data_IF_969781004694
#
_entry.id   IF_969781004694
#
_cell.length_a   1.000
_cell.length_b   1.000
_cell.length_c   1.000
_cell.angle_alpha   90.00
_cell.angle_beta   90.00
_cell.angle_gamma   90.00
#
_symmetry.space_group_name_H-M   'P 1'
#
loop_
_entity.id
_entity.type
_entity.pdbx_description
1 polymer ?
#
# COMPACT_ATOMS: atom_id res chain seq x y z
N UNK A 1 1.84 9.99 20.95
CA UNK A 1 2.89 8.40 21.22
C UNK A 1 2.42 7.44 20.94
N UNK A 2 2.88 7.10 19.78
CA UNK A 2 2.63 5.95 19.08
C UNK A 2 3.35 4.50 18.98
N UNK A 3 3.01 3.81 19.70
CA UNK A 3 4.43 2.49 20.13
C UNK A 3 3.25 1.42 18.97
N UNK A 4 4.81 1.38 17.78
CA UNK A 4 4.54 0.76 16.66
C UNK A 4 4.75 -1.01 17.35
N UNK A 5 4.09 -1.40 17.98
CA UNK A 5 3.69 -3.01 18.33
C UNK A 5 4.73 -3.72 17.24
N UNK A 6 5.65 -4.21 17.66
CA UNK A 6 7.27 -4.94 17.06
C UNK A 6 6.15 -6.37 16.78
N UNK A 7 6.18 -7.16 15.37
CA UNK A 7 6.07 -8.07 15.07
C UNK A 7 6.45 -9.57 15.99
N UNK A 8 7.36 -8.79 16.78
CA UNK A 8 7.95 -10.44 17.78
C UNK A 8 7.01 -10.62 19.14
N UNK A 9 5.61 -9.52 19.54
CA UNK A 9 4.97 -9.86 20.62
C UNK A 9 4.41 -10.41 20.52
N UNK A 10 3.42 -11.12 19.56
CA UNK A 10 3.09 -12.12 19.28
C UNK A 10 3.17 -13.31 19.62
N UNK A 11 4.43 -13.68 19.05
CA UNK A 11 4.76 -14.95 19.43
C UNK A 11 5.01 -14.96 20.87
N UNK A 12 4.91 -14.35 21.81
CA UNK A 12 5.20 -14.70 23.22
C UNK A 12 4.05 -14.56 23.91
N UNK A 13 2.58 -13.88 23.05
CA UNK A 13 1.50 -13.99 23.51
C UNK A 13 0.74 -15.63 23.41
N UNK A 14 1.06 -16.32 22.50
CA UNK A 14 0.41 -17.54 22.22
C UNK A 14 1.47 -18.56 22.96
N UNK A 15 2.93 -18.25 23.41
CA UNK A 15 3.56 -19.00 24.43
C UNK A 15 2.57 -19.32 25.45
N UNK A 16 1.84 -18.56 25.80
CA UNK A 16 1.39 -17.97 27.57
C UNK A 16 0.33 -19.10 27.56
N UNK A 17 -0.72 -19.18 26.57
CA UNK A 17 -1.91 -20.25 26.71
C UNK A 17 -1.61 -21.37 26.73
N UNK A 18 -0.60 -21.78 25.72
CA UNK A 18 -0.37 -23.55 26.66
C UNK A 18 0.18 -24.09 27.46
N UNK A 19 0.78 -23.23 28.29
CA UNK A 19 1.19 -23.51 29.99
C UNK A 19 0.52 -23.65 30.33
N UNK A 20 -0.96 -23.15 31.11
CA UNK A 20 -1.61 -23.39 31.67
C UNK A 20 -2.09 -24.30 31.75
N UNK A 21 -2.81 -25.28 31.17
CA UNK A 21 -3.61 -26.34 30.80
C UNK A 21 -3.31 -27.45 31.63
N UNK A 22 -1.53 -27.73 32.25
CA UNK A 22 -0.97 -28.94 32.97
C UNK A 22 -0.59 -29.28 34.43
N UNK A 23 -1.74 -28.98 34.79
CA UNK A 23 -1.26 -29.07 36.35
C UNK A 23 -2.73 -28.98 37.53
N UNK A 24 -3.20 -30.33 37.01
CA UNK A 24 -4.40 -30.42 38.02
C UNK A 24 -4.57 -31.97 37.27
N UNK A 25 -4.19 -32.97 38.12
CA UNK A 25 -4.15 -34.30 38.94
C UNK A 25 -3.25 -34.83 38.82
N UNK A 26 -3.47 -34.89 40.41
CA UNK A 26 -2.96 -36.36 41.03
C UNK A 26 -2.82 -35.80 42.97
N UNK A 27 -4.20 -36.58 43.32
CA UNK A 27 -4.37 -36.57 44.74
C UNK A 27 -4.69 -38.16 44.83
N UNK A 28 -3.19 -38.43 45.85
CA UNK A 28 -4.02 -40.00 46.32
C UNK A 28 -4.85 -39.98 47.02
N UNK A 29 -6.33 -41.03 47.25
CA UNK A 29 -7.08 -41.08 48.06
C UNK A 29 -6.71 -42.63 48.65
N UNK A 30 -6.28 -42.36 49.73
CA UNK A 30 -5.91 -43.84 50.82
C UNK A 30 -7.43 -44.15 51.67
N UNK A 31 -7.73 -45.29 51.38
CA UNK A 31 -9.57 -45.76 51.37
C UNK A 31 -9.09 -46.35 52.80
N UNK A 32 -9.78 -46.39 53.72
CA UNK A 32 -9.96 -47.46 54.66
C UNK A 32 -10.75 -48.50 54.25
N UNK A 33 -10.39 -49.47 54.37
CA UNK A 33 -11.07 -50.38 53.90
C UNK A 33 -12.15 -51.01 55.43
N UNK A 34 -13.39 -51.13 55.38
CA UNK A 34 -14.27 -51.92 56.08
C UNK A 34 -15.47 -50.96 56.00
N UNK A 35 -16.84 -51.73 55.73
CA UNK A 35 -18.14 -51.67 55.81
C UNK A 35 -18.39 -51.21 54.17
N UNK A 36 -18.44 -52.16 53.07
CA UNK A 36 -18.73 -52.23 51.95
C UNK A 36 -20.19 -52.55 52.05
N UNK A 37 -21.56 -51.79 51.73
CA UNK A 37 -22.84 -51.33 51.58
C UNK A 37 -23.42 -52.41 50.67
N UNK A 38 -24.16 -53.53 50.33
CA UNK A 38 -24.58 -53.84 49.19
C UNK A 38 -24.79 -52.85 47.92
N UNK A 39 -23.67 -53.26 46.68
CA UNK A 39 -23.90 -52.39 45.56
C UNK A 39 -25.48 -52.41 44.91
N UNK A 40 -25.68 -50.96 45.06
CA UNK A 40 -26.22 -50.58 44.63
C UNK A 40 -26.69 -50.78 43.07
N UNK A 41 -27.93 -51.22 42.55
CA UNK A 41 -28.03 -51.51 40.82
C UNK A 41 -27.21 -50.17 39.78
N UNK A 42 -26.76 -51.07 38.89
CA UNK A 42 -26.19 -50.03 38.47
C UNK A 42 -27.12 -49.09 37.53
N UNK A 43 -26.57 -47.68 37.73
CA UNK A 43 -27.15 -46.18 37.64
C UNK A 43 -27.30 -47.05 35.96
N UNK A 44 -28.86 -46.88 35.46
CA UNK A 44 -28.46 -46.36 33.67
C UNK A 44 -27.56 -45.57 33.10
N UNK A 45 -26.80 -45.68 32.23
CA UNK A 45 -25.87 -45.39 31.41
C UNK A 45 -26.47 -43.83 30.45
N UNK A 46 -26.06 -43.16 31.11
CA UNK A 46 -27.02 -41.69 30.53
C UNK A 46 -26.70 -41.73 29.03
N UNK A 47 -27.15 -41.57 28.14
CA UNK A 47 -27.25 -41.45 26.83
C UNK A 47 -25.99 -40.40 26.71
N UNK A 48 -24.71 -40.35 26.15
CA UNK A 48 -23.52 -39.42 25.80
C UNK A 48 -24.46 -38.35 24.59
N UNK A 49 -24.46 -37.14 25.87
CA UNK A 49 -24.79 -35.35 24.83
C UNK A 49 -24.13 -35.66 23.56
N UNK A 50 -25.14 -34.62 22.36
CA UNK A 50 -24.36 -34.39 21.32
C UNK A 50 -23.13 -33.89 21.08
N UNK A 51 -22.85 -33.30 22.38
CA UNK A 51 -21.70 -32.36 22.25
C UNK A 51 -20.37 -33.42 22.63
N UNK A 52 -20.57 -34.44 23.27
CA UNK A 52 -19.66 -35.53 23.65
C UNK A 52 -19.56 -36.23 22.33
N UNK A 53 -20.37 -36.67 21.64
CA UNK A 53 -20.50 -37.44 20.43
C UNK A 53 -19.34 -36.58 19.14
N UNK A 54 -19.98 -35.30 19.18
CA UNK A 54 -19.18 -34.87 18.11
C UNK A 54 -18.19 -33.27 18.39
N UNK A 55 -18.19 -33.43 19.74
CA UNK A 55 -16.92 -32.35 19.97
C UNK A 55 -15.90 -32.10 19.13
N UNK A 56 -15.37 -32.90 18.64
CA UNK A 56 -14.20 -32.87 17.49
C UNK A 56 -14.86 -32.60 15.90
N UNK A 57 -15.94 -32.57 15.87
CA UNK A 57 -15.99 -32.86 14.34
C UNK A 57 -16.76 -31.35 14.45
N UNK A 58 -17.40 -30.56 15.58
CA UNK A 58 -17.21 -28.90 15.47
C UNK A 58 -16.61 -28.11 16.10
N UNK A 59 -15.39 -28.75 16.52
CA UNK A 59 -14.16 -28.20 16.93
C UNK A 59 -13.55 -27.52 15.14
N UNK A 60 -13.38 -28.84 14.60
CA UNK A 60 -12.72 -29.20 13.17
C UNK A 60 -13.48 -28.14 12.09
N UNK A 61 -14.93 -28.45 12.17
CA UNK A 61 -15.71 -27.41 11.74
C UNK A 61 -15.60 -25.97 11.85
N UNK A 62 -15.72 -25.95 13.01
CA UNK A 62 -15.14 -24.28 13.07
C UNK A 62 -13.45 -23.78 12.94
N UNK A 63 -12.80 -24.66 12.80
CA UNK A 63 -11.25 -24.53 12.45
C UNK A 63 -11.56 -24.11 11.11
N UNK A 64 -12.06 -25.20 10.30
CA UNK A 64 -12.07 -24.96 9.00
C UNK A 64 -12.33 -23.27 8.50
N UNK A 65 -14.06 -23.12 9.00
CA UNK A 65 -14.29 -21.59 8.89
C UNK A 65 -13.68 -20.91 8.89
N UNK A 66 -12.91 -20.69 10.15
CA UNK A 66 -12.09 -19.64 10.81
C UNK A 66 -10.67 -19.25 9.62
N UNK A 67 -10.47 -20.59 8.87
CA UNK A 67 -9.47 -20.79 7.72
C UNK A 67 -10.08 -19.96 6.68
N UNK A 68 -10.94 -20.52 6.12
CA UNK A 68 -12.16 -20.26 4.94
C UNK A 68 -12.39 -18.52 5.49
N UNK A 69 -12.68 -18.22 6.68
CA UNK A 69 -12.90 -17.14 6.33
C UNK A 69 -11.20 -15.90 6.31
N UNK A 70 -10.83 -16.57 7.05
CA UNK A 70 -9.32 -15.70 7.31
C UNK A 70 -8.18 -15.81 5.46
N UNK A 71 -8.92 -16.22 4.50
CA UNK A 71 -8.42 -16.44 3.30
C UNK A 71 -9.59 -15.58 2.40
N UNK A 72 -10.47 -15.76 2.54
CA UNK A 72 -11.54 -14.97 2.17
C UNK A 72 -10.95 -13.30 2.43
N UNK A 73 -11.07 -12.98 3.38
CA UNK A 73 -10.28 -11.81 3.96
C UNK A 73 -9.09 -11.34 3.52
N UNK A 74 -8.09 -12.34 3.46
CA UNK A 74 -7.02 -12.07 2.70
C UNK A 74 -6.50 -11.92 1.22
N UNK A 75 -7.82 -12.36 0.88
CA UNK A 75 -8.01 -12.43 -0.81
C UNK A 75 -8.95 -11.03 -1.04
N UNK A 76 -9.41 -10.86 -0.37
CA UNK A 76 -10.08 -9.34 -0.55
C UNK A 76 -9.38 -7.93 0.27
N UNK A 77 -8.32 -8.49 0.65
CA UNK A 77 -7.38 -7.69 1.25
C UNK A 77 -6.12 -7.19 -0.01
N UNK A 78 -6.13 -8.16 -1.00
CA UNK A 78 -5.27 -8.12 -1.35
C UNK A 78 -4.87 -7.25 -2.61
N UNK A 79 -3.76 -5.88 -2.22
CA UNK A 79 -3.66 -5.14 -3.46
C UNK A 79 -4.05 -5.57 -4.50
N UNK A 80 -5.14 -5.01 -5.23
CA UNK A 80 -5.09 -5.34 -6.77
C UNK A 80 -3.90 -5.00 -7.50
N UNK A 81 -3.74 -5.69 -8.33
CA UNK A 81 -2.09 -5.08 -9.15
C UNK A 81 -2.19 -3.78 -9.65
N UNK A 82 -1.92 -2.70 -9.30
CA UNK A 82 -1.81 -1.49 -10.10
C UNK A 82 -2.31 -1.43 -11.46
N UNK A 83 -3.69 -1.21 -11.85
CA UNK A 83 -3.77 -0.80 -13.13
C UNK A 83 -2.56 0.02 -13.63
N UNK A 84 -1.95 -0.52 -14.87
CA UNK A 84 -0.59 0.22 -14.74
C UNK A 84 -1.23 1.31 -16.44
N UNK A 85 -1.86 2.26 -15.47
CA UNK A 85 -2.31 3.51 -15.97
C UNK A 85 -0.85 3.93 -16.83
N UNK A 86 -0.98 4.36 -18.16
CA UNK A 86 -0.11 4.71 -18.79
C UNK A 86 0.57 6.46 -18.13
N UNK A 87 1.69 6.22 -17.33
CA UNK A 87 1.80 7.70 -16.64
C UNK A 87 1.69 9.06 -17.43
N UNK A 88 1.33 9.30 -18.75
CA UNK A 88 0.86 10.42 -19.60
C UNK A 88 -0.87 10.45 -19.30
N UNK A 89 -1.22 9.30 -19.36
CA UNK A 89 -2.75 9.83 -18.98
C UNK A 89 -3.01 9.92 -17.53
N UNK A 90 -2.53 9.58 -16.41
CA UNK A 90 -2.65 9.69 -15.56
C UNK A 90 -2.37 10.84 -14.64
N UNK A 91 -1.02 11.65 -15.53
CA UNK A 91 -0.49 13.22 -14.95
C UNK A 91 -1.91 13.97 -16.07
N UNK A 92 -2.13 13.67 -17.24
CA UNK A 92 -3.32 15.06 -17.77
C UNK A 92 -4.76 14.48 -17.07
N UNK A 93 -5.26 13.37 -16.26
CA UNK A 93 -5.72 13.46 -15.52
C UNK A 93 -6.00 14.56 -14.26
N UNK A 94 -4.97 14.44 -13.76
CA UNK A 94 -4.69 14.97 -11.81
C UNK A 94 -4.26 16.63 -12.53
N UNK A 95 -3.84 16.68 -14.11
CA UNK A 95 -3.69 18.51 -14.08
C UNK A 95 -4.82 18.95 -14.38
N UNK A 96 -6.19 17.91 -15.63
CA UNK A 96 -6.87 18.45 -15.54
C UNK A 96 -8.39 18.76 -14.54
N UNK A 97 -8.31 18.15 -13.71
CA UNK A 97 -8.75 18.28 -12.06
C UNK A 97 -8.45 19.46 -11.43
N UNK A 98 -7.13 20.02 -11.71
CA UNK A 98 -6.64 21.01 -11.41
C UNK A 98 -7.04 21.89 -11.69
N UNK A 99 -7.12 22.19 -13.18
CA UNK A 99 -7.40 23.37 -13.58
C UNK A 99 -8.84 23.62 -13.49
N UNK A 100 -9.38 23.30 -13.32
CA UNK A 100 -11.19 23.59 -12.48
C UNK A 100 -10.98 24.38 -11.24
N UNK A 101 -9.67 24.17 -10.16
CA UNK A 101 -9.10 24.77 -9.21
C UNK A 101 -8.85 26.64 -9.48
N UNK A 102 -8.88 27.69 -8.86
CA UNK A 102 -8.64 28.71 -8.40
C UNK A 102 -6.81 28.67 -8.85
N UNK A 103 -5.77 29.29 -9.57
CA UNK A 103 -4.72 29.39 -9.12
C UNK A 103 -3.95 29.79 -8.25
N UNK A 104 -3.95 29.07 -7.14
CA UNK A 104 -3.48 29.73 -5.66
C UNK A 104 -1.94 28.77 -5.60
N UNK A 105 -1.66 29.04 -4.90
CA UNK A 105 0.30 28.49 -4.69
C UNK A 105 -0.05 26.78 -4.04
N UNK A 106 -0.88 26.65 -3.48
CA UNK A 106 -1.05 25.15 -3.25
C UNK A 106 -1.42 24.55 -4.15
N UNK A 107 -2.23 25.19 -5.81
CA UNK A 107 -2.33 24.08 -7.02
C UNK A 107 -1.26 24.65 -7.81
N UNK A 108 -0.46 25.47 -8.25
CA UNK A 108 0.94 25.40 -8.39
C UNK A 108 1.83 24.54 -7.85
N UNK A 109 1.78 24.36 -6.50
CA UNK A 109 2.23 23.16 -5.97
C UNK A 109 2.37 21.95 -6.40
N UNK A 110 0.89 21.75 -6.75
CA UNK A 110 0.08 20.15 -6.97
C UNK A 110 1.03 19.68 -8.31
N UNK A 111 0.46 21.04 -8.77
CA UNK A 111 0.95 20.92 -10.56
C UNK A 111 2.33 20.62 -11.14
N UNK A 112 3.59 21.14 -10.11
CA UNK A 112 4.56 20.92 -9.88
C UNK A 112 5.24 19.43 -9.64
N UNK A 113 4.24 18.97 -8.52
CA UNK A 113 4.76 17.27 -8.01
C UNK A 113 3.74 16.33 -9.07
N UNK A 114 2.84 16.97 -9.63
CA UNK A 114 2.28 15.96 -11.25
C UNK A 114 3.23 15.81 -12.00
N UNK A 115 3.64 17.25 -12.08
CA UNK A 115 4.72 16.88 -13.45
C UNK A 115 6.39 16.32 -12.91
N UNK A 116 6.66 16.39 -11.69
CA UNK A 116 7.59 15.76 -11.24
C UNK A 116 7.43 14.28 -11.06
N UNK A 117 6.37 13.62 -10.59
CA UNK A 117 6.02 12.62 -10.51
C UNK A 117 5.97 11.36 -11.95
N UNK A 118 4.98 12.68 -13.07
CA UNK A 118 5.52 11.85 -14.40
C UNK A 118 6.75 11.82 -14.90
N UNK A 119 7.52 13.06 -14.67
CA UNK A 119 8.92 12.69 -15.87
C UNK A 119 9.41 11.30 -15.07
N UNK A 120 9.74 11.48 -13.50
CA UNK A 120 9.94 9.97 -13.02
C UNK A 120 9.78 8.98 -13.63
N UNK A 121 8.30 8.86 -13.57
CA UNK A 121 7.90 7.93 -14.24
C UNK A 121 8.10 7.70 -15.78
N UNK A 122 7.63 8.39 -16.28
CA UNK A 122 8.07 8.93 -18.33
C UNK A 122 9.42 8.24 -18.53
N UNK A 123 10.61 8.50 -17.98
CA UNK A 123 12.24 8.61 -18.30
C UNK A 123 12.55 7.80 -16.82
N UNK A 124 11.87 7.01 -16.29
CA UNK A 124 12.63 6.19 -15.54
C UNK A 124 13.71 6.65 -14.27
N UNK A 125 13.30 7.69 -13.71
CA UNK A 125 14.46 8.17 -13.33
C UNK A 125 14.43 7.84 -11.47
N UNK A 126 15.56 7.72 -10.55
CA UNK A 126 15.73 7.26 -9.84
C UNK A 126 14.56 7.98 -8.77
N UNK A 127 13.98 6.80 -7.68
CA UNK A 127 12.70 7.75 -6.92
C UNK A 127 13.81 7.98 -5.61
N UNK A 128 13.20 9.29 -5.77
CA UNK A 128 13.43 10.42 -4.58
C UNK A 128 13.05 11.63 -4.23
N UNK A 129 12.56 12.20 -3.41
CA UNK A 129 12.44 13.62 -2.88
C UNK A 129 13.69 14.19 -3.60
N UNK A 130 13.90 14.64 -5.22
CA UNK A 130 14.61 15.58 -4.87
C UNK A 130 14.59 16.77 -5.08
N UNK A 131 15.25 17.52 -4.74
CA UNK A 131 15.33 19.53 -4.93
C UNK A 131 15.14 19.78 -6.57
N UNK A 132 13.99 20.74 -6.62
CA UNK A 132 14.37 21.08 -7.74
C UNK A 132 15.72 21.48 -8.44
N UNK A 133 16.46 21.38 -8.23
CA UNK A 133 17.95 21.94 -7.94
C UNK A 133 18.73 20.22 -8.37
N UNK A 134 18.61 19.56 -7.75
CA UNK A 134 18.75 17.88 -8.09
C UNK A 134 18.43 17.32 -9.04
N UNK A 135 16.78 17.59 -9.17
CA UNK A 135 16.13 17.33 -10.32
C UNK A 135 16.70 17.77 -11.92
N UNK A 136 16.54 18.97 -11.72
CA UNK A 136 17.12 19.69 -12.73
C UNK A 136 18.58 19.31 -13.07
N UNK A 137 19.20 18.90 -12.57
CA UNK A 137 20.89 18.36 -12.42
C UNK A 137 20.67 17.19 -13.38
N UNK A 138 19.74 16.41 -12.56
CA UNK A 138 19.58 14.92 -13.46
C UNK A 138 18.87 14.74 -14.90
N UNK A 139 18.11 15.74 -15.01
CA UNK A 139 17.73 15.86 -16.04
C UNK A 139 17.99 16.64 -17.17
N UNK A 140 19.15 17.45 -17.18
CA UNK A 140 20.23 17.47 -17.58
C UNK A 140 21.74 17.01 -18.14
N UNK A 141 21.81 15.82 -17.20
CA UNK A 141 22.69 14.70 -17.53
C UNK A 141 21.86 13.84 -17.90
N UNK A 142 20.63 13.74 -18.64
CA UNK A 142 19.83 12.47 -19.50
C UNK A 142 19.50 12.36 -20.65
N UNK A 143 20.17 11.94 -21.52
CA UNK A 143 20.53 12.16 -23.14
C UNK A 143 18.73 11.78 -23.21
N UNK A 144 18.20 10.49 -22.68
CA UNK A 144 16.71 10.36 -23.13
C UNK A 144 15.93 11.70 -23.10
N UNK A 145 16.02 12.62 -22.52
CA UNK A 145 15.50 14.01 -22.01
C UNK A 145 15.39 14.75 -23.29
N UNK A 146 16.97 15.58 -23.30
CA UNK A 146 17.35 16.65 -23.58
C UNK A 146 17.63 17.81 -23.53
N UNK A 147 18.38 18.58 -24.13
CA UNK A 147 18.89 19.95 -23.22
C UNK A 147 17.78 20.53 -23.43
N UNK A 148 16.65 21.01 -24.51
CA UNK A 148 15.51 21.39 -24.50
C UNK A 148 14.48 21.52 -23.18
N UNK A 149 14.34 20.03 -23.34
CA UNK A 149 13.13 19.58 -22.76
C UNK A 149 13.67 20.09 -21.23
N UNK A 150 14.77 19.31 -20.76
CA UNK A 150 15.57 19.49 -19.70
C UNK A 150 15.43 21.37 -19.39
N UNK A 151 15.94 22.18 -20.18
CA UNK A 151 15.57 23.50 -19.64
C UNK A 151 14.19 24.13 -19.60
N UNK A 152 13.17 23.79 -20.32
CA UNK A 152 11.93 24.25 -19.97
C UNK A 152 11.30 23.69 -18.81
N UNK A 153 11.61 22.42 -18.69
CA UNK A 153 10.85 22.11 -17.13
C UNK A 153 11.59 22.08 -15.74
N UNK A 154 13.08 22.73 -16.05
CA UNK A 154 13.91 23.82 -14.94
C UNK A 154 12.75 25.04 -14.80
N UNK A 155 12.98 25.77 -15.71
CA UNK A 155 12.50 26.90 -15.87
C UNK A 155 11.11 27.23 -15.28
N UNK A 156 10.33 26.15 -15.69
CA UNK A 156 8.88 25.95 -15.29
C UNK A 156 8.96 25.56 -13.85
N UNK A 157 9.64 25.03 -13.20
CA UNK A 157 9.97 24.58 -11.60
C UNK A 157 10.11 25.53 -10.93
N UNK A 158 11.19 26.56 -11.56
CA UNK A 158 11.95 27.98 -10.39
C UNK A 158 10.73 28.63 -10.87
N UNK A 159 10.16 28.83 -11.58
CA UNK A 159 8.97 30.01 -11.98
C UNK A 159 7.73 29.69 -10.93
N UNK A 160 7.49 28.36 -10.39
CA UNK A 160 6.34 27.69 -9.14
C UNK A 160 6.87 27.57 -8.56
N UNK A 161 8.42 27.31 -7.99
CA UNK A 161 8.94 27.80 -6.66
C UNK A 161 8.56 29.40 -6.80
N UNK A 162 8.73 30.30 -7.13
CA UNK A 162 9.21 31.73 -7.16
C UNK A 162 7.70 32.12 -6.71
N UNK A 163 6.62 31.52 -7.52
CA UNK A 163 4.87 31.77 -7.84
C UNK A 163 4.11 31.48 -6.17
N UNK A 164 5.02 30.38 -5.70
CA UNK A 164 4.64 29.86 -4.25
C UNK A 164 4.57 30.69 -3.36
N UNK A 165 5.48 31.75 -3.14
CA UNK A 165 6.08 32.55 -2.19
C UNK A 165 5.89 34.06 -2.14
N UNK A 166 5.34 34.12 -3.53
CA UNK A 166 4.82 35.65 -4.04
C UNK A 166 3.31 36.05 -3.52
N UNK A 167 3.06 37.44 -2.87
CA UNK A 167 1.81 37.36 -2.41
C UNK A 167 1.20 37.25 -3.37
N UNK A 168 -0.04 37.45 -2.47
CA UNK A 168 -1.18 36.92 -3.82
C UNK A 168 -1.80 38.33 -5.03
N UNK A 169 -1.05 39.34 -5.00
CA UNK A 169 -1.55 40.30 -5.04
C UNK A 169 -1.10 41.02 -6.86
N UNK A 170 -2.07 40.27 -7.84
CA UNK A 170 -1.85 41.08 -8.60
C UNK A 170 -1.26 41.13 -10.28
N UNK A 171 -0.64 39.61 -10.37
CA UNK A 171 0.57 39.40 -11.02
C UNK A 171 -0.85 38.80 -12.20
N UNK A 172 0.09 38.77 -13.39
CA UNK A 172 -0.16 37.79 -14.50
C UNK A 172 -0.65 36.60 -14.82
N UNK A 173 -1.50 35.64 -14.61
CA UNK A 173 -1.76 34.20 -14.82
C UNK A 173 -0.59 33.13 -15.07
N UNK A 174 -0.27 32.69 -14.26
CA UNK A 174 0.89 32.09 -14.29
C UNK A 174 0.50 31.10 -15.82
N UNK A 175 -0.49 30.42 -15.40
CA UNK A 175 -1.15 29.24 -16.02
C UNK A 175 -0.74 28.27 -15.69
N UNK A 176 -0.33 27.69 -14.59
CA UNK A 176 0.77 26.69 -14.58
C UNK A 176 -0.10 25.01 -14.96
N UNK A 177 -1.32 24.80 -15.43
CA UNK A 177 -1.69 23.66 -15.53
C UNK A 177 -1.82 23.66 -17.37
N UNK A 178 -1.75 24.87 -17.65
CA UNK A 178 -1.52 24.71 -19.16
C UNK A 178 0.20 24.72 -19.81
N UNK A 179 0.94 25.19 -18.60
CA UNK A 179 2.45 25.03 -19.30
C UNK A 179 2.80 23.60 -18.88
N UNK A 180 2.23 23.19 -17.81
CA UNK A 180 2.86 21.52 -17.50
C UNK A 180 2.04 20.84 -18.16
N UNK A 181 0.48 20.78 -19.04
CA UNK A 181 0.33 20.07 -19.79
C UNK A 181 1.22 19.79 -21.29
N UNK A 182 1.60 21.65 -21.25
CA UNK A 182 2.49 21.36 -22.59
C UNK A 182 4.06 20.95 -22.68
N UNK A 183 4.56 20.81 -21.52
CA UNK A 183 5.60 20.19 -20.78
C UNK A 183 5.13 18.77 -21.18
N UNK A 184 4.14 18.30 -20.44
CA UNK A 184 3.58 16.69 -20.87
C UNK A 184 4.03 15.96 -22.51
N UNK A 185 3.27 16.92 -22.77
CA UNK A 185 3.22 17.13 -24.67
C UNK A 185 4.41 16.83 -25.23
N UNK A 186 5.50 17.66 -24.81
CA UNK A 186 6.60 18.35 -25.26
C UNK A 186 7.35 16.32 -24.88
N UNK A 187 7.61 15.76 -23.44
CA UNK A 187 8.08 14.83 -22.94
C UNK A 187 7.26 14.00 -23.44
N UNK A 188 6.26 13.55 -24.04
CA UNK A 188 5.64 12.30 -24.86
C UNK A 188 6.28 12.32 -26.58
N UNK A 189 6.26 13.49 -27.11
CA UNK A 189 6.82 13.70 -28.45
C UNK A 189 8.32 13.09 -28.60
N UNK A 190 8.90 13.23 -27.43
CA UNK A 190 10.29 13.24 -26.96
C UNK A 190 10.13 11.12 -26.92
N UNK A 191 9.60 11.08 -25.92
CA UNK A 191 9.81 9.23 -25.80
C UNK A 191 9.12 9.03 -27.18
N UNK A 192 8.35 9.64 -27.68
CA UNK A 192 7.66 8.69 -28.89
C UNK A 192 8.60 8.87 -30.28
N UNK A 193 9.39 9.77 -30.40
CA UNK A 193 11.41 9.83 -31.01
C UNK A 193 12.03 8.96 -30.96
N UNK A 194 12.61 8.75 -29.83
CA UNK A 194 12.93 7.46 -29.06
C UNK A 194 12.58 6.16 -29.31
N UNK A 195 11.21 5.77 -28.99
CA UNK A 195 11.02 4.67 -29.52
C UNK A 195 10.96 4.56 -31.28
N UNK A 196 10.69 5.26 -31.89
CA UNK A 196 10.68 5.25 -33.32
C UNK A 196 12.18 5.19 -33.56
N UNK A 197 13.52 6.04 -32.84
CA UNK A 197 14.83 5.67 -33.18
C UNK A 197 15.38 4.41 -33.07
N UNK A 198 14.61 3.46 -31.93
CA UNK A 198 15.08 2.35 -31.51
C UNK A 198 14.83 1.26 -31.93
N UNK A 199 13.62 1.42 -33.07
CA UNK A 199 13.11 0.30 -33.98
C UNK A 199 12.22 -0.83 -33.15
N UNK A 200 11.64 -1.43 -34.13
CA UNK A 200 11.06 -2.06 -33.47
C UNK A 200 11.66 -3.53 -32.65
N UNK A 201 11.41 -3.40 -31.16
CA UNK A 201 12.38 -4.95 -30.63
C UNK A 201 11.60 -5.88 -31.66
N UNK A 202 12.96 -7.01 -31.45
CA UNK A 202 12.79 -8.02 -32.21
C UNK A 202 11.90 -9.31 -31.41
N UNK A 203 10.89 -9.39 -32.18
CA UNK A 203 9.57 -10.25 -31.61
C UNK A 203 10.08 -11.84 -31.47
N UNK A 204 10.07 -12.07 -29.95
CA UNK A 204 10.90 -13.22 -29.53
C UNK A 204 10.12 -14.51 -29.78
#
# INVERSE_FOLDING_TARGET
>A
MNRRLTMGDWRRAAALVLAAGASALAQPVSSPMDDIPPLAPPLQEIPPSFWEQHSTAVLLGVLALLVLVGLAIWWWCRPKPPVLVPPEVRARAELAALGKQPEDGLVISRVSQVLRRYLNAAFNLPPGESTTAELCATLSRSETIGPELAAAVGEFLRASDERKFAPAAGGEPFRAVSRALALVEQAEARRAHLRAAAGPAPSA
#
